data_IF_711420669563
#
_entry.id   IF_711420669563
#
_cell.length_a   1.000
_cell.length_b   1.000
_cell.length_c   1.000
_cell.angle_alpha   90.00
_cell.angle_beta   90.00
_cell.angle_gamma   90.00
#
_symmetry.space_group_name_H-M   'P 1'
#
loop_
_entity.id
_entity.type
_entity.pdbx_description
1 polymer ?
#
# COMPACT_ATOMS: atom_id res chain seq x y z
N UNK A 1 12.64 -36.82 -33.95
CA UNK A 1 13.07 -35.51 -33.20
C UNK A 1 12.40 -34.46 -33.66
N UNK A 2 11.41 -33.07 -33.23
CA UNK A 2 10.54 -32.27 -33.44
C UNK A 2 11.76 -30.99 -33.57
N UNK A 3 10.80 -30.59 -34.59
CA UNK A 3 11.41 -29.53 -35.45
C UNK A 3 11.79 -28.68 -34.79
N UNK A 4 11.26 -28.22 -33.67
CA UNK A 4 11.74 -27.08 -32.55
C UNK A 4 13.11 -28.08 -32.14
N UNK A 5 13.04 -29.24 -32.03
CA UNK A 5 14.77 -29.85 -31.03
C UNK A 5 15.52 -29.29 -32.57
N UNK A 6 15.09 -29.42 -33.64
CA UNK A 6 16.30 -29.47 -34.84
C UNK A 6 16.63 -27.92 -35.07
N UNK A 7 15.54 -27.07 -34.57
CA UNK A 7 15.87 -25.78 -35.17
C UNK A 7 16.60 -24.99 -33.26
N UNK A 8 16.69 -25.65 -32.63
CA UNK A 8 17.31 -25.44 -31.91
C UNK A 8 18.67 -25.36 -31.72
N UNK A 9 18.77 -27.30 -31.99
CA UNK A 9 20.22 -27.82 -32.11
C UNK A 9 21.03 -27.16 -33.62
N UNK A 10 20.31 -26.33 -34.46
CA UNK A 10 21.03 -25.43 -35.71
C UNK A 10 21.30 -24.34 -35.23
N UNK A 11 20.37 -23.32 -34.17
CA UNK A 11 21.22 -22.10 -33.70
C UNK A 11 21.65 -22.54 -32.79
N UNK A 12 22.40 -23.20 -31.89
CA UNK A 12 23.32 -23.90 -31.13
C UNK A 12 24.72 -24.17 -31.80
N UNK A 13 24.69 -24.53 -33.11
CA UNK A 13 25.36 -25.34 -33.86
C UNK A 13 26.24 -24.60 -35.19
N UNK A 14 25.94 -23.50 -35.65
CA UNK A 14 25.66 -22.85 -36.71
C UNK A 14 25.93 -21.18 -35.68
N UNK A 15 27.16 -20.60 -36.57
CA UNK A 15 28.30 -19.39 -36.48
C UNK A 15 27.32 -18.18 -36.64
N UNK A 16 25.69 -18.30 -36.70
CA UNK A 16 25.33 -16.99 -37.73
C UNK A 16 24.10 -16.64 -36.39
N UNK A 17 24.23 -15.48 -36.05
CA UNK A 17 23.46 -14.62 -35.17
C UNK A 17 21.93 -14.74 -35.33
N UNK A 18 21.22 -16.11 -35.37
CA UNK A 18 20.28 -15.76 -35.22
C UNK A 18 19.76 -15.98 -33.56
N UNK A 19 19.62 -14.73 -32.94
CA UNK A 19 19.29 -14.58 -31.68
C UNK A 19 18.19 -15.60 -31.12
N UNK A 20 18.52 -16.80 -30.04
CA UNK A 20 17.69 -18.01 -29.57
C UNK A 20 15.91 -17.08 -29.64
N UNK A 21 15.71 -15.72 -28.73
CA UNK A 21 14.53 -15.26 -29.14
C UNK A 21 14.10 -15.41 -29.86
N UNK A 22 14.40 -15.21 -31.18
CA UNK A 22 13.82 -15.14 -32.83
C UNK A 22 13.44 -16.61 -32.76
N UNK A 23 14.07 -17.71 -32.11
CA UNK A 23 13.57 -18.75 -32.92
C UNK A 23 12.30 -19.37 -32.01
N UNK A 24 12.76 -18.66 -30.64
CA UNK A 24 11.51 -18.52 -29.63
C UNK A 24 10.05 -17.89 -30.10
N UNK A 25 10.67 -16.94 -30.31
CA UNK A 25 9.39 -15.73 -30.96
C UNK A 25 8.43 -17.01 -31.57
N UNK A 26 9.51 -17.38 -32.99
CA UNK A 26 8.61 -17.91 -34.24
C UNK A 26 7.48 -19.28 -33.80
N UNK A 27 8.63 -19.95 -32.58
CA UNK A 27 8.01 -21.13 -32.15
C UNK A 27 6.52 -21.08 -31.49
N UNK A 28 6.39 -19.75 -30.41
CA UNK A 28 5.57 -18.95 -29.52
C UNK A 28 4.43 -18.79 -30.59
N UNK A 29 4.49 -17.91 -31.68
CA UNK A 29 3.52 -17.50 -32.84
C UNK A 29 2.98 -18.96 -33.65
N UNK A 30 3.72 -20.09 -33.84
CA UNK A 30 3.47 -21.17 -34.89
C UNK A 30 2.14 -21.81 -33.71
N UNK A 31 3.02 -22.09 -32.55
CA UNK A 31 2.03 -22.68 -31.83
C UNK A 31 0.75 -22.37 -30.82
N UNK A 32 0.87 -20.80 -30.74
CA UNK A 32 -0.73 -20.04 -30.47
C UNK A 32 -1.52 -19.98 -31.44
N UNK A 33 -0.79 -19.81 -33.10
CA UNK A 33 -2.01 -20.04 -33.68
C UNK A 33 -2.50 -21.19 -34.70
N UNK A 34 -1.64 -22.81 -33.69
CA UNK A 34 -2.21 -23.71 -34.13
C UNK A 34 -3.04 -23.77 -33.17
N UNK A 35 -2.95 -23.65 -31.63
CA UNK A 35 -4.54 -23.49 -30.41
C UNK A 35 -5.39 -22.82 -30.78
N UNK A 36 -5.56 -21.77 -31.21
CA UNK A 36 -6.42 -20.71 -31.80
C UNK A 36 -7.36 -21.71 -32.66
N UNK A 37 -6.64 -22.62 -33.81
CA UNK A 37 -7.82 -23.45 -34.78
C UNK A 37 -8.00 -24.76 -34.10
N UNK A 38 -7.25 -25.07 -33.05
CA UNK A 38 -7.44 -25.92 -32.03
C UNK A 38 -8.98 -25.67 -31.65
N UNK A 39 -8.56 -24.73 -30.94
CA UNK A 39 -10.07 -24.14 -29.72
C UNK A 39 -11.12 -23.96 -30.45
N UNK A 40 -11.56 -23.51 -31.73
CA UNK A 40 -12.24 -23.10 -32.64
C UNK A 40 -12.69 -24.45 -33.33
N UNK A 41 -11.93 -25.61 -33.46
CA UNK A 41 -12.52 -27.11 -33.81
C UNK A 41 -12.97 -27.60 -32.37
N UNK A 42 -12.50 -27.08 -31.57
CA UNK A 42 -13.44 -27.70 -30.06
C UNK A 42 -14.66 -27.34 -29.96
N UNK A 43 -14.61 -26.04 -30.06
CA UNK A 43 -16.06 -25.37 -29.89
C UNK A 43 -17.22 -25.74 -31.58
N UNK A 44 -16.60 -26.17 -32.34
CA UNK A 44 -17.65 -26.10 -33.15
C UNK A 44 -17.85 -28.02 -33.47
N UNK A 45 -16.86 -28.88 -32.76
CA UNK A 45 -17.30 -30.29 -32.92
C UNK A 45 -16.69 -30.67 -33.92
N UNK A 46 -16.28 -29.80 -35.57
CA UNK A 46 -15.66 -30.23 -36.43
C UNK A 46 -14.46 -29.81 -36.91
N UNK A 47 -13.60 -30.44 -37.77
CA UNK A 47 -12.60 -29.75 -38.48
C UNK A 47 -12.48 -28.82 -39.76
N UNK A 48 -11.73 -28.25 -39.90
CA UNK A 48 -11.72 -27.22 -41.29
C UNK A 48 -12.06 -28.29 -42.75
N UNK A 49 -12.95 -27.77 -43.30
CA UNK A 49 -13.43 -28.55 -44.43
C UNK A 49 -14.31 -29.96 -44.39
N UNK A 50 -14.97 -29.76 -43.30
CA UNK A 50 -16.00 -31.42 -43.18
C UNK A 50 -17.07 -31.35 -43.25
N UNK A 51 -17.93 -32.47 -44.08
CA UNK A 51 -19.05 -32.09 -44.27
C UNK A 51 -20.35 -32.09 -43.20
N UNK A 52 -20.91 -31.57 -42.90
CA UNK A 52 -22.03 -31.45 -41.57
C UNK A 52 -23.05 -31.51 -42.19
N UNK A 53 -23.99 -32.05 -41.68
CA UNK A 53 -25.30 -32.62 -41.84
C UNK A 53 -26.26 -31.20 -41.55
N UNK A 54 -27.10 -30.55 -42.23
CA UNK A 54 -27.90 -29.25 -42.61
C UNK A 54 -28.85 -29.66 -42.01
N UNK A 55 -29.77 -30.26 -41.20
CA UNK A 55 -30.87 -31.00 -40.70
C UNK A 55 -30.86 -30.11 -39.96
N UNK A 56 -29.92 -29.43 -38.90
CA UNK A 56 -30.34 -28.97 -37.52
C UNK A 56 -30.27 -27.04 -37.71
N UNK A 57 -30.94 -26.63 -36.89
CA UNK A 57 -31.67 -25.10 -36.85
C UNK A 57 -30.57 -24.52 -36.55
N UNK A 58 -29.52 -24.85 -35.64
CA UNK A 58 -28.52 -24.70 -34.68
C UNK A 58 -26.81 -24.61 -35.21
N UNK A 59 -26.69 -24.71 -36.43
CA UNK A 59 -25.82 -25.31 -36.99
C UNK A 59 -24.23 -23.83 -36.99
N UNK A 60 -23.15 -23.59 -36.42
CA UNK A 60 -22.34 -22.68 -36.44
C UNK A 60 -21.68 -22.99 -37.69
N UNK A 61 -21.01 -22.13 -37.99
CA UNK A 61 -19.98 -21.99 -39.52
C UNK A 61 -18.92 -21.38 -39.11
N UNK A 62 -17.82 -21.65 -39.41
CA UNK A 62 -16.44 -21.18 -39.77
C UNK A 62 -16.67 -19.90 -40.62
N UNK A 63 -16.40 -18.83 -40.25
CA UNK A 63 -16.37 -17.42 -41.28
C UNK A 63 -15.19 -16.55 -41.16
N UNK A 64 -13.84 -17.11 -41.85
CA UNK A 64 -12.84 -16.62 -42.00
C UNK A 64 -12.06 -16.46 -40.78
N UNK A 65 -10.78 -15.43 -41.06
CA UNK A 65 -10.39 -15.16 -39.47
C UNK A 65 -9.38 -13.47 -39.41
N UNK A 66 -8.93 -13.19 -38.77
CA UNK A 66 -8.97 -11.75 -38.62
C UNK A 66 -7.29 -11.38 -38.35
N UNK A 67 -6.24 -10.83 -38.37
CA UNK A 67 -5.36 -10.78 -37.62
C UNK A 67 -4.81 -9.99 -36.73
N UNK A 68 -3.93 -10.39 -35.71
CA UNK A 68 -3.68 -9.52 -34.59
C UNK A 68 -2.26 -9.18 -34.33
N UNK A 69 -1.53 -8.63 -33.96
CA UNK A 69 -0.54 -8.22 -33.51
C UNK A 69 -0.44 -8.35 -32.10
N UNK A 70 0.43 -9.02 -31.32
CA UNK A 70 0.89 -9.20 -30.13
C UNK A 70 2.05 -9.18 -29.86
N UNK A 71 2.97 -8.21 -28.94
CA UNK A 71 4.26 -7.91 -28.10
C UNK A 71 4.31 -8.64 -27.09
N UNK A 72 5.43 -9.67 -27.19
CA UNK A 72 5.98 -10.46 -26.31
C UNK A 72 6.97 -10.45 -25.77
N UNK A 73 7.97 -10.66 -24.77
CA UNK A 73 9.03 -10.64 -24.06
C UNK A 73 10.14 -10.68 -25.57
N UNK A 74 9.78 -12.19 -26.46
CA UNK A 74 10.59 -12.33 -27.24
C UNK A 74 10.42 -11.21 -28.70
N UNK A 75 9.58 -10.41 -28.42
CA UNK A 75 9.25 -9.68 -29.91
C UNK A 75 7.77 -9.35 -30.55
N UNK A 76 7.28 -9.13 -31.52
CA UNK A 76 5.67 -9.48 -32.07
C UNK A 76 5.80 -10.50 -32.51
N UNK A 77 4.41 -11.12 -32.31
CA UNK A 77 4.07 -12.37 -33.01
C UNK A 77 2.90 -11.95 -33.50
N UNK A 78 2.19 -12.43 -34.85
CA UNK A 78 1.49 -12.27 -35.43
C UNK A 78 0.93 -13.52 -35.33
N UNK A 79 -0.37 -12.92 -34.77
CA UNK A 79 -2.04 -14.50 -34.47
C UNK A 79 -3.08 -13.86 -35.44
N UNK A 80 -3.19 -15.50 -36.09
CA UNK A 80 -4.70 -15.52 -36.82
C UNK A 80 -5.63 -16.13 -36.54
N UNK A 81 -6.29 -14.81 -35.85
CA UNK A 81 -7.49 -15.60 -34.83
C UNK A 81 -8.99 -15.64 -35.74
N UNK A 82 -9.19 -17.12 -35.86
CA UNK A 82 -10.36 -17.49 -36.67
C UNK A 82 -11.77 -17.04 -35.95
N UNK A 83 -12.65 -16.61 -36.86
CA UNK A 83 -13.83 -16.43 -36.55
C UNK A 83 -15.39 -17.28 -37.12
N UNK A 84 -15.97 -17.83 -36.42
CA UNK A 84 -17.40 -18.34 -36.54
C UNK A 84 -18.72 -17.58 -36.89
N UNK A 85 -19.12 -18.11 -37.64
CA UNK A 85 -20.35 -17.33 -38.35
C UNK A 85 -21.45 -15.92 -37.49
N UNK A 86 -22.05 -17.27 -36.11
CA UNK A 86 -22.89 -16.25 -35.34
C UNK A 86 -22.10 -16.02 -34.18
N UNK A 87 -20.72 -15.60 -34.32
CA UNK A 87 -19.74 -14.83 -32.83
C UNK A 87 -20.19 -15.21 -31.72
N UNK A 88 -19.85 -16.72 -31.87
CA UNK A 88 -19.91 -17.52 -30.20
C UNK A 88 -18.71 -17.18 -30.18
N UNK A 89 -17.79 -17.76 -31.18
CA UNK A 89 -16.39 -17.72 -30.58
C UNK A 89 -15.71 -16.84 -30.02
N UNK A 90 -15.13 -17.14 -28.67
CA UNK A 90 -14.20 -16.33 -27.79
C UNK A 90 -13.10 -17.40 -27.18
N UNK A 91 -12.01 -16.64 -27.78
CA UNK A 91 -10.85 -17.38 -27.65
C UNK A 91 -10.43 -17.16 -25.89
N UNK A 92 -9.51 -18.52 -25.38
CA UNK A 92 -8.96 -18.34 -23.95
C UNK A 92 -8.05 -17.88 -23.84
N UNK A 93 -6.96 -17.67 -25.08
CA UNK A 93 -5.58 -17.56 -25.08
C UNK A 93 -5.28 -16.19 -24.61
N UNK A 94 -6.12 -15.26 -25.21
CA UNK A 94 -6.19 -13.43 -24.55
C UNK A 94 -7.89 -12.52 -24.83
N UNK A 95 -8.07 -12.56 -24.08
CA UNK A 95 -8.90 -11.13 -24.04
C UNK A 95 -8.85 -10.76 -25.38
N UNK A 96 -10.15 -9.95 -25.95
CA UNK A 96 -10.46 -8.90 -26.75
C UNK A 96 -9.75 -7.64 -26.20
N UNK A 97 -9.27 -7.17 -27.61
CA UNK A 97 -8.31 -6.13 -27.37
C UNK A 97 -6.83 -6.10 -26.21
N UNK A 98 -6.01 -7.20 -26.36
CA UNK A 98 -5.21 -7.07 -25.19
C UNK A 98 -3.69 -7.58 -26.22
N UNK A 99 -2.98 -6.64 -26.48
CA UNK A 99 -1.71 -6.56 -27.01
C UNK A 99 -0.41 -6.58 -26.82
N UNK A 100 -0.73 -7.15 -25.48
CA UNK A 100 0.86 -7.22 -24.36
C UNK A 100 0.90 -8.44 -23.65
N UNK A 101 1.72 -9.22 -23.20
CA UNK A 101 1.95 -10.02 -22.21
C UNK A 101 2.07 -9.70 -20.58
N UNK A 102 1.56 -9.82 -19.47
CA UNK A 102 1.07 -9.64 -17.74
C UNK A 102 2.45 -8.91 -17.39
N UNK A 103 3.45 -9.40 -17.44
CA UNK A 103 4.66 -9.27 -16.54
C UNK A 103 5.03 -7.82 -16.75
N UNK A 104 5.15 -8.03 -17.73
CA UNK A 104 5.92 -6.24 -17.86
C UNK A 104 4.91 -5.37 -17.25
N UNK A 105 3.22 -5.36 -17.10
CA UNK A 105 2.91 -4.10 -15.99
C UNK A 105 3.02 -4.61 -15.25
N UNK A 106 3.02 -5.96 -14.25
CA UNK A 106 3.15 -5.87 -13.06
C UNK A 106 4.70 -5.61 -13.14
N UNK A 107 5.75 -5.18 -13.63
CA UNK A 107 7.07 -4.71 -13.05
C UNK A 107 6.90 -3.47 -13.79
N UNK A 108 6.13 -2.48 -14.39
CA UNK A 108 5.87 -0.94 -14.32
C UNK A 108 4.81 -0.96 -12.86
N UNK A 109 3.78 -1.69 -12.69
CA UNK A 109 3.00 -1.15 -11.31
C UNK A 109 4.41 -1.54 -9.87
N UNK A 110 5.24 -2.34 -9.99
CA UNK A 110 5.97 -2.58 -9.86
C UNK A 110 7.29 -1.71 -9.06
N UNK A 111 7.49 -1.17 -10.38
CA UNK A 111 8.14 0.61 -10.60
C UNK A 111 7.73 1.56 -9.85
N UNK A 112 6.35 1.78 -9.92
CA UNK A 112 5.68 2.94 -9.31
C UNK A 112 5.81 2.72 -8.21
N UNK A 113 5.32 1.29 -7.62
CA UNK A 113 5.35 1.86 -6.23
C UNK A 113 6.81 1.47 -5.52
N UNK A 114 7.68 1.63 -6.03
CA UNK A 114 8.80 2.29 -5.71
C UNK A 114 9.43 3.44 -5.91
N UNK A 115 8.13 4.01 -6.15
CA UNK A 115 8.45 5.80 -6.03
C UNK A 115 9.05 6.21 -7.49
N UNK A 116 9.38 5.40 -8.82
CA UNK A 116 9.25 5.63 -9.76
C UNK A 116 8.83 6.43 -10.79
N UNK A 117 9.18 7.67 -11.18
CA UNK A 117 8.20 8.59 -11.80
C UNK A 117 7.77 7.72 -13.33
N UNK A 118 6.81 8.01 -13.84
CA UNK A 118 6.30 7.78 -15.31
C UNK A 118 7.39 7.79 -16.20
N UNK A 119 7.95 8.95 -16.14
CA UNK A 119 9.15 9.42 -17.34
C UNK A 119 10.43 8.38 -16.84
N UNK A 120 10.71 8.35 -15.61
CA UNK A 120 11.77 6.92 -15.78
C UNK A 120 11.58 5.65 -15.79
N UNK A 121 10.11 5.12 -15.78
CA UNK A 121 9.62 4.35 -16.13
C UNK A 121 9.66 3.99 -17.40
N UNK A 122 9.30 5.04 -18.45
CA UNK A 122 9.23 4.90 -19.68
C UNK A 122 10.39 4.85 -20.38
N UNK A 123 11.34 6.01 -19.59
CA UNK A 123 13.08 5.27 -20.22
C UNK A 123 13.30 4.29 -20.00
N UNK A 124 12.90 3.63 -18.86
CA UNK A 124 13.83 1.82 -18.37
C UNK A 124 13.10 0.67 -19.32
N UNK A 125 11.85 0.88 -19.72
CA UNK A 125 11.06 0.20 -20.43
C UNK A 125 11.82 0.16 -22.18
N UNK A 126 12.02 1.12 -22.62
CA UNK A 126 12.15 1.33 -23.75
C UNK A 126 13.84 0.98 -23.48
N UNK A 127 14.62 1.38 -22.63
CA UNK A 127 16.08 0.65 -22.73
C UNK A 127 16.00 -0.81 -22.60
N UNK A 128 15.82 -1.34 -22.07
CA UNK A 128 15.34 -3.11 -21.37
C UNK A 128 14.78 -3.68 -22.87
N UNK A 129 13.41 -3.26 -23.07
CA UNK A 129 12.84 -3.79 -24.67
C UNK A 129 12.75 -3.20 -25.72
N UNK A 130 13.28 -2.18 -25.90
CA UNK A 130 13.41 -1.79 -27.61
C UNK A 130 12.54 -0.96 -27.97
N UNK A 131 11.22 -1.30 -26.91
CA UNK A 131 9.80 -0.81 -27.07
C UNK A 131 9.44 0.70 -26.31
N UNK A 132 9.10 1.53 -26.96
CA UNK A 132 8.96 2.95 -26.69
C UNK A 132 7.52 2.54 -26.21
N UNK A 133 7.62 3.05 -24.37
CA UNK A 133 6.69 3.39 -23.53
C UNK A 133 6.41 4.83 -23.32
N UNK A 134 5.52 5.31 -23.44
CA UNK A 134 5.09 7.04 -23.38
C UNK A 134 4.74 6.29 -21.82
N UNK A 135 5.03 8.18 -21.14
CA UNK A 135 4.42 8.38 -20.13
C UNK A 135 2.92 8.17 -19.57
N UNK A 136 1.85 8.56 -20.27
CA UNK A 136 0.57 8.11 -20.73
C UNK A 136 0.38 6.70 -20.84
N UNK A 137 1.25 5.89 -21.09
CA UNK A 137 1.04 3.88 -21.55
C UNK A 137 1.12 4.21 -20.20
N UNK A 138 2.59 4.42 -19.44
CA UNK A 138 2.38 3.89 -18.26
C UNK A 138 1.84 4.45 -17.14
N UNK A 139 0.98 5.56 -16.94
CA UNK A 139 -0.22 5.99 -16.69
C UNK A 139 -1.40 5.53 -16.46
N UNK A 140 -1.24 5.16 -17.50
CA UNK A 140 -3.07 4.27 -18.15
C UNK A 140 -2.67 2.48 -17.57
N UNK A 141 -1.42 2.20 -17.43
CA UNK A 141 -1.45 0.98 -16.63
C UNK A 141 -1.65 1.10 -15.06
N UNK A 142 -0.92 2.06 -14.81
CA UNK A 142 -1.36 2.35 -13.40
C UNK A 142 -2.54 2.46 -12.46
N UNK A 143 -3.60 3.45 -13.89
CA UNK A 143 -4.78 3.47 -13.36
C UNK A 143 -5.49 2.19 -13.09
N UNK A 144 -5.29 1.12 -13.54
CA UNK A 144 -5.70 -0.39 -13.26
C UNK A 144 -5.62 -0.93 -11.97
N UNK A 145 -4.62 -0.07 -11.14
CA UNK A 145 -4.61 -0.90 -9.47
C UNK A 145 -5.91 0.48 -8.85
N UNK A 146 -6.48 1.18 -9.57
CA UNK A 146 -7.33 1.77 -9.13
C UNK A 146 -8.87 1.12 -7.85
N UNK A 147 -8.94 0.29 -8.85
CA UNK A 147 -10.04 -1.30 -8.05
C UNK A 147 -8.98 -1.90 -6.46
N UNK A 148 -7.57 -1.60 -6.88
CA UNK A 148 -7.02 -1.94 -5.47
C UNK A 148 -7.44 -0.94 -4.06
N UNK A 149 -7.29 0.07 -4.45
CA UNK A 149 -7.58 1.33 -3.32
C UNK A 149 -9.03 1.04 -3.06
N UNK A 150 -9.97 0.48 -4.08
CA UNK A 150 -11.19 0.44 -3.75
C UNK A 150 -11.42 -0.70 -3.04
N UNK A 151 -11.16 -2.01 -3.20
CA UNK A 151 -10.44 -2.81 -2.45
C UNK A 151 -9.79 -2.72 -0.73
N UNK A 152 -8.91 -1.96 -0.98
CA UNK A 152 -8.20 -1.84 0.35
C UNK A 152 -9.02 -0.89 1.04
N UNK A 153 -9.68 -0.22 0.72
CA UNK A 153 -10.61 0.86 1.73
C UNK A 153 -11.92 -0.40 2.19
N UNK A 154 -12.83 -0.84 1.32
CA UNK A 154 -13.37 -2.30 1.48
C UNK A 154 -13.50 -3.14 2.37
N UNK A 155 -11.87 -3.69 2.23
CA UNK A 155 -11.63 -5.22 3.27
C UNK A 155 -12.20 -5.54 4.37
N UNK A 156 -12.62 -6.55 4.35
CA UNK A 156 -12.97 -6.73 5.66
C UNK A 156 -11.64 -7.37 6.40
N UNK A 157 -11.51 -7.00 8.06
CA UNK A 157 -10.42 -6.83 8.76
C UNK A 157 -10.19 -8.47 9.33
N UNK A 158 -9.63 -9.05 9.17
CA UNK A 158 -9.09 -10.58 9.20
C UNK A 158 -8.97 -10.69 11.04
N UNK A 159 -8.73 -9.32 11.58
CA UNK A 159 -8.65 -9.51 13.08
C UNK A 159 -9.44 -8.62 13.38
N UNK A 160 -10.22 -8.52 14.85
CA UNK A 160 -11.40 -7.64 15.52
C UNK A 160 -10.64 -6.41 16.29
N UNK A 161 -9.72 -7.00 16.72
CA UNK A 161 -8.58 -6.71 18.34
C UNK A 161 -7.51 -6.56 17.82
N UNK A 162 -7.11 -5.24 18.19
CA UNK A 162 -5.93 -4.40 18.36
C UNK A 162 -5.70 -3.64 19.93
N UNK A 163 -3.99 -3.79 20.34
CA UNK A 163 -3.88 -3.42 21.67
C UNK A 163 -3.00 -1.97 21.68
N UNK A 164 -2.94 -1.30 20.43
CA UNK A 164 -2.89 -0.24 20.16
C UNK A 164 -2.30 0.26 18.64
N UNK A 165 -3.20 1.59 18.42
CA UNK A 165 -3.58 2.50 17.11
C UNK A 165 -2.68 3.53 17.57
N UNK A 166 -1.31 3.90 16.23
CA UNK A 166 -1.42 5.25 16.39
C UNK A 166 -1.92 5.85 15.59
N UNK A 167 -1.99 7.08 15.49
CA UNK A 167 -2.93 8.25 14.24
C UNK A 167 -1.77 9.21 14.75
N UNK A 168 -1.37 9.81 12.84
CA UNK A 168 -0.63 10.44 12.45
C UNK A 168 -0.91 11.06 11.25
N UNK A 169 -0.78 12.56 11.19
CA UNK A 169 -1.33 13.22 10.03
C UNK A 169 0.36 13.64 9.43
N UNK A 170 0.07 13.44 7.98
CA UNK A 170 1.41 14.17 6.56
C UNK A 170 1.27 14.67 5.92
N UNK A 171 1.62 15.75 5.86
CA UNK A 171 1.07 16.70 4.46
C UNK A 171 1.62 16.45 3.18
N UNK A 172 1.23 16.30 2.53
CA UNK A 172 1.95 15.83 0.97
C UNK A 172 1.13 16.99 0.03
N UNK A 173 1.88 17.31 -1.26
CA UNK A 173 2.23 18.35 -2.14
C UNK A 173 0.74 17.55 -3.05
N UNK A 174 -0.45 17.98 -3.36
CA UNK A 174 -1.63 17.71 -4.30
C UNK A 174 -2.15 19.17 -5.13
N UNK A 175 -2.29 18.46 -6.28
CA UNK A 175 -3.03 19.54 -6.80
C UNK A 175 -4.39 19.64 -7.42
N UNK A 176 -5.21 20.61 -6.75
CA UNK A 176 -6.55 20.59 -7.12
C UNK A 176 -7.29 21.93 -8.14
N UNK A 177 -6.20 22.12 -9.01
CA UNK A 177 -6.12 23.09 -9.88
C UNK A 177 -4.81 24.08 -9.46
N UNK A 178 -4.77 24.33 -8.18
CA UNK A 178 -3.86 25.19 -7.46
C UNK A 178 -2.83 24.17 -6.46
N UNK A 179 -1.86 24.09 -6.37
CA UNK A 179 -1.06 23.00 -5.45
C UNK A 179 -1.01 23.14 -4.08
N UNK A 180 -1.48 22.53 -3.19
CA UNK A 180 -1.31 22.74 -2.01
C UNK A 180 -0.89 21.11 -1.21
N UNK A 181 -0.81 21.72 0.21
CA UNK A 181 -0.61 20.23 0.89
C UNK A 181 -1.67 19.80 1.46
N UNK A 182 -2.45 18.99 1.49
CA UNK A 182 -3.21 18.27 2.12
C UNK A 182 -2.75 17.15 3.09
N UNK A 183 -3.38 16.85 4.08
CA UNK A 183 -3.23 16.07 5.22
C UNK A 183 -3.32 14.63 4.85
N UNK A 184 -2.33 13.28 5.04
CA UNK A 184 -2.93 12.41 4.88
C UNK A 184 -2.75 11.65 6.55
N UNK A 185 -4.13 11.16 6.47
CA UNK A 185 -4.52 10.68 7.95
C UNK A 185 -3.66 8.84 8.51
N UNK A 186 -3.11 8.79 8.81
CA UNK A 186 -2.95 7.31 8.98
C UNK A 186 -2.77 6.87 10.06
N UNK A 187 -3.66 5.50 9.92
CA UNK A 187 -3.74 4.36 11.71
C UNK A 187 -2.65 3.41 11.28
N UNK A 188 -1.74 3.04 12.18
CA UNK A 188 -1.23 1.67 11.96
C UNK A 188 -1.43 1.05 13.30
N UNK A 189 -2.20 0.26 13.57
CA UNK A 189 -2.48 -1.13 14.06
C UNK A 189 -1.38 -1.92 15.08
N UNK A 190 -1.01 -2.34 15.98
CA UNK A 190 -0.57 -3.47 16.78
C UNK A 190 -1.39 -4.67 17.38
N UNK A 191 -1.44 -5.92 16.92
CA UNK A 191 -2.09 -6.28 17.26
C UNK A 191 -1.61 -7.50 18.92
N UNK A 192 -2.04 -7.85 19.59
CA UNK A 192 -1.51 -8.75 21.28
C UNK A 192 -0.13 -9.52 20.00
N UNK A 193 -0.51 -10.32 19.44
CA UNK A 193 0.96 -10.93 18.72
C UNK A 193 1.89 -10.10 17.88
N UNK A 194 1.80 -8.94 18.47
CA UNK A 194 2.94 -8.17 17.75
C UNK A 194 2.66 -7.76 16.33
N UNK A 195 1.56 -8.24 15.34
CA UNK A 195 1.72 -8.53 14.07
C UNK A 195 1.10 -6.84 14.01
N UNK A 196 1.89 -6.41 13.22
CA UNK A 196 1.97 -4.53 12.77
C UNK A 196 1.34 -3.97 11.11
N UNK A 197 -0.01 -3.90 10.79
CA UNK A 197 -0.65 -3.43 10.03
C UNK A 197 -0.48 -1.39 9.80
N UNK A 198 -0.69 -1.47 8.57
CA UNK A 198 -1.76 0.32 8.54
C UNK A 198 -3.12 -0.29 8.20
N UNK A 199 -3.89 0.14 8.83
CA UNK A 199 -5.44 -0.27 9.10
C UNK A 199 -5.40 0.67 7.97
N UNK A 200 -5.87 1.96 7.94
CA UNK A 200 -6.57 2.61 7.06
C UNK A 200 -5.56 3.98 6.78
N UNK A 201 -5.78 4.61 5.81
CA UNK A 201 -5.50 6.11 5.53
C UNK A 201 -6.46 7.03 5.02
N UNK A 202 -6.24 7.97 5.13
CA UNK A 202 -7.58 9.41 4.39
C UNK A 202 -6.94 10.24 4.01
N UNK A 203 -7.03 10.79 2.72
CA UNK A 203 -6.88 12.43 2.26
C UNK A 203 -8.02 13.28 2.70
N UNK A 204 -7.52 14.36 3.13
CA UNK A 204 -8.23 15.77 3.58
C UNK A 204 -7.54 16.80 3.30
N UNK A 205 -8.49 18.02 2.66
CA UNK A 205 -7.60 18.98 2.55
C UNK A 205 -6.75 19.67 4.01
N UNK A 206 -7.03 18.95 4.87
CA UNK A 206 -7.06 19.94 6.29
C UNK A 206 -6.86 18.81 7.56
N UNK A 207 -5.95 18.92 8.52
CA UNK A 207 -6.33 17.28 9.48
C UNK A 207 -7.70 17.84 10.07
N UNK A 208 -8.80 17.53 10.56
CA UNK A 208 -9.58 17.65 11.05
C UNK A 208 -10.80 16.42 11.77
N UNK A 209 -11.10 17.11 13.12
CA UNK A 209 -11.94 15.57 13.74
C UNK A 209 -12.94 14.80 12.58
N UNK A 210 -13.70 15.71 11.82
CA UNK A 210 -14.68 14.83 11.17
C UNK A 210 -13.86 13.92 9.90
N UNK A 211 -12.81 14.14 9.64
CA UNK A 211 -11.61 13.06 8.58
C UNK A 211 -11.45 12.11 9.63
N UNK A 212 -11.27 12.21 10.79
CA UNK A 212 -10.26 11.19 12.05
C UNK A 212 -11.83 10.61 12.18
N UNK A 213 -13.41 11.18 12.61
CA UNK A 213 -14.23 10.26 12.57
C UNK A 213 -14.86 9.26 12.03
N UNK A 214 -14.64 9.59 9.97
CA UNK A 214 -14.98 8.89 8.94
C UNK A 214 -14.14 7.59 8.64
N UNK A 215 -13.02 7.85 8.98
CA UNK A 215 -11.71 7.06 9.30
C UNK A 215 -11.83 5.86 10.62
N UNK A 216 -12.36 6.86 11.50
CA UNK A 216 -12.27 5.40 13.06
C UNK A 216 -13.92 4.81 12.37
N UNK A 217 -14.95 5.94 11.84
CA UNK A 217 -16.17 4.91 11.72
C UNK A 217 -15.60 3.45 10.43
N UNK A 218 -15.25 3.74 9.06
CA UNK A 218 -14.73 2.70 8.50
C UNK A 218 -13.89 1.70 8.79
N UNK A 219 -13.07 1.74 10.14
CA UNK A 219 -12.23 1.01 10.52
C UNK A 219 -13.67 -0.05 11.03
N UNK A 220 -14.22 0.56 12.10
CA UNK A 220 -15.37 -0.41 13.05
C UNK A 220 -16.25 -0.75 11.57
N UNK A 221 -16.62 -0.05 10.58
CA UNK A 221 -17.44 -1.15 9.82
C UNK A 221 -16.78 -1.88 9.15
N UNK A 222 -15.51 -2.11 9.01
CA UNK A 222 -15.22 -3.27 8.11
C UNK A 222 -14.69 -4.19 9.23
N UNK A 223 -14.81 -4.19 10.51
CA UNK A 223 -15.15 -5.27 11.21
C UNK A 223 -13.66 -5.47 12.88
N UNK A 224 -13.21 -4.34 12.72
CA UNK A 224 -12.23 -3.88 14.13
C UNK A 224 -13.33 -3.61 15.47
N UNK A 225 -13.56 -4.13 16.19
CA UNK A 225 -14.29 -3.73 17.56
C UNK A 225 -13.76 -4.01 18.23
N UNK A 226 -12.68 -3.76 19.10
CA UNK A 226 -11.78 -3.93 20.48
C UNK A 226 -11.01 -3.04 20.36
N UNK A 227 -10.33 -1.84 20.79
CA UNK A 227 -9.01 -1.31 20.50
C UNK A 227 -8.40 -0.71 21.83
N UNK A 228 -7.46 -1.24 22.98
CA UNK A 228 -7.20 -0.82 23.91
C UNK A 228 -6.74 0.37 24.29
N UNK A 229 -6.11 1.22 23.00
CA UNK A 229 -5.10 2.28 23.43
C UNK A 229 -5.44 3.07 21.85
N UNK A 230 -6.06 3.81 21.80
CA UNK A 230 -5.31 4.83 20.70
C UNK A 230 -3.49 5.98 21.22
N UNK A 231 -2.83 6.04 20.28
CA UNK A 231 -2.08 7.05 20.81
C UNK A 231 -1.83 8.15 19.56
N UNK A 232 -1.62 9.65 19.71
CA UNK A 232 -1.80 10.44 18.75
C UNK A 232 -1.42 11.71 18.91
N UNK A 233 -1.67 12.51 18.28
CA UNK A 233 -1.30 14.13 18.85
C UNK A 233 -3.01 14.47 19.95
N UNK A 234 -2.64 15.69 20.27
CA UNK A 234 -3.76 15.79 21.09
C UNK A 234 -4.49 16.77 19.82
N UNK A 235 -5.35 16.52 18.99
CA UNK A 235 -5.59 17.20 17.95
C UNK A 235 -7.37 17.96 18.55
N UNK A 236 -7.47 18.85 18.62
CA UNK A 236 -8.99 19.19 18.97
C UNK A 236 -10.04 18.63 17.97
N UNK A 237 -10.84 17.76 18.47
CA UNK A 237 -11.96 16.62 17.64
C UNK A 237 -11.59 15.66 17.92
N UNK A 238 -9.90 15.32 17.75
CA UNK A 238 -9.91 13.76 17.95
C UNK A 238 -9.97 12.65 18.88
N UNK A 239 -10.19 13.42 19.80
CA UNK A 239 -10.71 12.80 21.46
C UNK A 239 -12.26 12.15 21.37
N UNK A 240 -12.76 13.19 21.15
CA UNK A 240 -14.19 13.35 20.67
C UNK A 240 -14.70 12.32 19.55
N UNK A 241 -13.76 11.92 18.79
CA UNK A 241 -13.75 11.39 17.79
C UNK A 241 -13.82 10.00 17.77
N UNK A 242 -12.32 9.39 18.86
CA UNK A 242 -12.30 7.88 19.37
C UNK A 242 -13.90 7.78 20.10
N UNK A 243 -13.71 8.18 21.25
CA UNK A 243 -14.55 8.49 22.42
C UNK A 243 -16.22 7.95 21.73
N UNK A 244 -16.67 8.37 20.67
CA UNK A 244 -17.68 8.20 19.86
C UNK A 244 -17.80 7.19 19.02
N UNK A 245 -16.45 6.75 18.86
CA UNK A 245 -16.66 5.33 17.79
C UNK A 245 -15.73 4.11 18.40
N UNK A 246 -15.43 4.21 19.92
CA UNK A 246 -14.72 2.91 20.69
C UNK A 246 -14.45 3.80 22.16
N UNK A 247 -15.48 3.56 22.76
CA UNK A 247 -15.66 4.40 23.72
C UNK A 247 -14.86 3.53 24.67
N UNK A 248 -14.49 2.27 24.96
CA UNK A 248 -13.59 1.49 26.12
C UNK A 248 -12.49 1.72 25.44
N UNK A 249 -11.68 2.60 24.46
CA UNK A 249 -10.36 2.68 24.05
C UNK A 249 -9.72 3.69 24.94
N UNK A 250 -8.89 3.44 25.63
CA UNK A 250 -8.34 4.36 26.47
C UNK A 250 -7.57 5.28 25.31
N UNK A 251 -7.02 6.42 25.92
CA UNK A 251 -6.60 7.65 24.39
C UNK A 251 -5.07 8.12 25.86
N UNK A 252 -3.87 8.03 24.68
CA UNK A 252 -2.87 8.35 25.12
C UNK A 252 -2.14 9.44 24.03
N UNK A 253 -2.33 10.79 24.84
CA UNK A 253 -1.33 12.09 24.50
C UNK A 253 0.26 11.27 23.75
N UNK A 254 0.27 11.47 22.27
CA UNK A 254 1.98 11.49 22.18
C UNK A 254 2.75 12.33 22.94
N UNK A 255 4.13 11.35 23.73
CA UNK A 255 5.01 12.15 24.28
C UNK A 255 5.79 12.87 23.58
N UNK A 256 6.08 12.64 22.05
CA UNK A 256 6.77 13.30 21.42
C UNK A 256 6.73 14.37 20.57
N UNK A 257 4.93 14.45 20.24
CA UNK A 257 4.52 15.93 20.18
C UNK A 257 4.52 16.76 21.12
N UNK A 258 4.55 16.17 22.17
CA UNK A 258 4.40 16.99 23.40
C UNK A 258 5.84 17.06 23.67
N UNK A 259 6.83 16.62 23.38
CA UNK A 259 8.10 17.52 23.70
C UNK A 259 8.53 17.83 22.53
N UNK A 260 8.16 18.14 21.25
CA UNK A 260 8.37 18.98 20.48
C UNK A 260 7.38 20.08 20.27
N UNK A 261 6.33 20.13 20.84
CA UNK A 261 5.50 21.32 21.25
C UNK A 261 6.38 22.19 22.50
N UNK A 262 6.90 21.49 23.43
CA UNK A 262 6.93 22.43 24.66
C UNK A 262 8.79 22.85 24.25
N UNK A 263 9.32 21.96 23.13
CA UNK A 263 10.96 22.67 22.60
C UNK A 263 10.61 23.67 21.50
N UNK A 264 9.19 23.95 21.06
CA UNK A 264 8.80 24.85 20.35
C UNK A 264 8.88 26.49 21.01
N UNK A 265 8.60 26.59 22.35
CA UNK A 265 8.59 27.32 23.56
C UNK A 265 9.72 27.93 24.37
N UNK A 266 11.24 26.78 24.05
CA UNK A 266 12.02 26.63 24.51
C UNK A 266 13.52 27.65 24.29
N UNK A 267 14.04 28.15 25.12
CA UNK A 267 15.15 28.84 24.44
C UNK A 267 16.45 27.67 24.28
N UNK A 268 17.20 28.16 23.40
CA UNK A 268 17.94 27.12 22.74
C UNK A 268 19.06 26.20 23.55
N UNK A 269 19.37 26.93 25.09
CA UNK A 269 20.37 26.56 25.59
C UNK A 269 19.80 25.73 26.72
N UNK A 270 18.40 25.82 26.83
CA UNK A 270 17.49 25.62 28.31
C UNK A 270 17.13 23.81 27.11
N UNK A 271 17.41 23.76 26.00
CA UNK A 271 16.38 22.64 25.42
C UNK A 271 17.44 21.14 25.82
N UNK A 272 18.32 20.97 26.24
CA UNK A 272 19.44 20.03 26.56
C UNK A 272 18.88 19.79 27.83
N UNK A 273 18.43 20.42 28.67
CA UNK A 273 18.78 19.65 29.81
C UNK A 273 16.86 19.73 30.04
N UNK A 274 16.33 20.59 29.22
CA UNK A 274 15.00 20.33 29.58
C UNK A 274 14.06 18.77 29.16
N UNK A 275 15.09 18.12 27.80
CA UNK A 275 14.59 17.16 27.38
C UNK A 275 15.32 16.03 28.26
N UNK A 276 16.16 16.46 28.88
CA UNK A 276 16.31 15.08 29.67
C UNK A 276 16.33 15.23 30.55
N UNK A 277 15.57 16.02 31.52
CA UNK A 277 14.27 15.98 32.61
C UNK A 277 12.88 15.44 32.07
N UNK A 278 12.36 15.81 31.02
CA UNK A 278 11.45 15.26 30.48
C UNK A 278 11.44 13.81 30.19
N UNK A 279 12.54 13.43 29.11
CA UNK A 279 12.60 12.16 29.37
C UNK A 279 12.53 11.08 30.41
N UNK A 280 13.54 11.85 31.30
CA UNK A 280 13.13 11.29 33.24
C UNK A 280 11.83 10.47 33.49
N UNK A 281 10.59 11.63 32.97
CA UNK A 281 9.55 11.29 33.89
C UNK A 281 8.78 9.93 32.81
N UNK A 282 9.30 9.97 31.57
CA UNK A 282 8.25 8.81 31.13
C UNK A 282 9.17 7.72 31.29
N UNK A 283 10.29 7.52 31.60
CA UNK A 283 11.22 6.51 32.03
C UNK A 283 10.89 6.45 33.40
N UNK A 284 10.33 6.73 34.29
CA UNK A 284 10.09 6.27 35.50
C UNK A 284 9.33 4.36 35.52
N UNK A 285 9.53 4.21 36.44
CA UNK A 285 9.05 2.67 36.42
C UNK A 285 7.67 2.26 36.95
N UNK A 286 6.91 2.96 37.38
CA UNK A 286 5.47 3.48 38.06
C UNK A 286 4.97 4.93 37.97
N UNK A 287 3.73 4.72 37.70
CA UNK A 287 3.24 6.42 37.44
C UNK A 287 3.20 7.10 38.84
N UNK A 288 3.56 6.59 40.05
CA UNK A 288 3.83 7.32 41.32
C UNK A 288 5.30 7.92 40.95
N UNK A 289 6.24 7.30 40.59
CA UNK A 289 7.41 7.86 40.26
C UNK A 289 7.37 8.67 39.22
N UNK A 290 6.59 8.74 38.03
CA UNK A 290 6.17 9.40 37.17
C UNK A 290 6.03 10.61 37.38
N UNK A 291 4.73 11.07 38.42
CA UNK A 291 4.20 11.77 38.83
C UNK A 291 5.14 13.09 39.97
N UNK A 292 5.70 12.08 40.61
CA UNK A 292 6.89 12.67 41.39
C UNK A 292 7.99 13.21 40.44
N UNK A 293 8.40 12.65 39.56
CA UNK A 293 9.14 13.42 38.42
C UNK A 293 8.46 14.37 37.74
N UNK A 294 7.02 14.56 37.44
CA UNK A 294 6.91 15.85 37.16
C UNK A 294 6.38 16.95 37.80
N UNK A 295 6.74 16.54 39.04
CA UNK A 295 6.46 17.55 39.89
C UNK A 295 7.97 18.19 40.50
N UNK A 296 9.25 17.50 40.17
CA UNK A 296 10.47 18.18 40.08
C UNK A 296 10.53 19.23 39.17
N UNK A 297 9.99 18.74 37.74
CA UNK A 297 10.44 19.03 36.67
C UNK A 297 9.41 20.58 36.76
N UNK A 298 8.08 20.59 37.15
CA UNK A 298 7.51 21.69 37.23
C UNK A 298 8.20 22.72 38.14
N UNK A 299 8.55 22.08 39.40
CA UNK A 299 9.23 23.13 40.25
C UNK A 299 10.28 23.85 40.06
N UNK A 300 11.62 23.32 38.63
CA UNK A 300 12.57 23.80 37.95
C UNK A 300 12.26 24.63 37.20
N UNK A 301 11.22 24.38 36.42
CA UNK A 301 11.19 25.27 34.79
C UNK A 301 9.51 26.24 34.93
N UNK A 302 8.84 26.10 35.98
CA UNK A 302 7.81 26.97 36.01
C UNK A 302 8.01 28.12 35.97
N UNK A 303 8.80 28.96 36.66
CA UNK A 303 9.54 30.02 36.65
C UNK A 303 10.10 30.44 35.64
N UNK A 304 10.21 29.33 34.61
CA UNK A 304 10.56 30.28 33.30
C UNK A 304 9.54 29.70 32.44
N UNK A 305 8.91 28.93 32.15
CA UNK A 305 8.18 28.63 31.51
C UNK A 305 6.94 28.26 31.40
N UNK A 306 6.51 29.10 32.42
CA UNK A 306 4.97 28.88 33.53
C UNK A 306 3.63 28.22 32.68
N UNK A 307 3.26 28.96 31.30
CA UNK A 307 2.04 28.08 30.42
C UNK A 307 2.09 26.89 30.29
N UNK A 308 3.22 26.70 29.55
CA UNK A 308 3.59 25.36 29.02
C UNK A 308 4.12 24.37 30.23
N UNK A 309 4.79 24.21 31.30
CA UNK A 309 4.67 23.33 32.35
C UNK A 309 3.23 23.52 33.06
N UNK A 310 2.80 24.37 33.58
CA UNK A 310 1.12 23.85 33.74
C UNK A 310 -0.27 23.35 32.67
N UNK A 311 0.61 23.57 31.30
CA UNK A 311 -0.52 22.98 30.25
C UNK A 311 0.41 21.20 30.35
N UNK A 312 1.36 21.07 30.60
CA UNK A 312 2.06 19.56 30.29
C UNK A 312 1.35 18.84 31.96
N UNK A 313 1.25 19.65 33.05
CA UNK A 313 0.76 18.88 34.23
C UNK A 313 -0.42 18.84 34.62
N UNK A 314 -1.07 19.25 33.23
CA UNK A 314 -2.33 18.96 33.58
C UNK A 314 -2.79 17.35 32.18
N UNK A 315 -1.94 17.24 30.83
CA UNK A 315 -1.93 16.55 30.28
C UNK A 315 -1.74 14.81 31.09
N UNK A 316 -3.03 14.73 31.59
CA UNK A 316 -3.06 13.05 32.55
C UNK A 316 -2.98 12.11 31.35
N UNK A 317 -3.46 12.33 30.01
CA UNK A 317 -3.46 11.14 29.24
C UNK A 317 -1.55 11.19 28.92
N UNK A 318 -0.75 11.30 29.05
CA UNK A 318 0.52 10.74 28.75
C UNK A 318 0.54 9.58 29.41
N UNK A 319 0.50 9.57 30.44
CA UNK A 319 1.19 8.67 31.37
C UNK A 319 -0.12 7.17 31.05
N UNK A 320 -1.26 7.03 29.88
CA UNK A 320 -1.62 5.68 30.09
C UNK A 320 -1.47 5.01 30.13
N UNK A 321 -0.28 4.76 29.34
CA UNK A 321 0.85 3.43 29.22
C UNK A 321 1.45 2.75 29.96
N UNK A 322 1.03 3.72 31.60
CA UNK A 322 1.62 2.89 32.72
C UNK A 322 0.53 1.57 32.93
N UNK A 323 -0.83 1.79 32.27
CA UNK A 323 -1.36 0.54 32.33
C UNK A 323 -1.11 -0.60 31.54
N UNK A 324 -0.06 -0.07 30.82
CA UNK A 324 -0.08 -1.40 29.87
C UNK A 324 1.77 -2.28 30.59
N UNK A 325 1.67 -3.67 29.96
CA UNK A 325 3.09 -4.76 30.33
C UNK A 325 4.63 -3.71 29.90
N UNK A 326 5.28 -3.71 31.19
CA UNK A 326 6.49 -3.06 31.23
C UNK A 326 7.25 -3.21 29.84
N UNK A 327 7.00 -4.56 29.03
CA UNK A 327 7.81 -4.96 27.95
C UNK A 327 7.13 -3.94 26.72
N UNK A 328 6.41 -3.23 26.52
CA UNK A 328 5.55 -2.65 25.15
C UNK A 328 5.41 -1.40 25.66
N UNK A 329 5.85 -1.27 27.14
CA UNK A 329 5.58 0.35 27.16
C UNK A 329 6.64 1.29 26.06
N UNK A 330 8.02 1.07 25.89
CA UNK A 330 8.96 1.40 25.08
C UNK A 330 7.98 1.82 23.82
N UNK A 331 7.57 1.06 23.14
CA UNK A 331 6.59 0.98 22.42
C UNK A 331 5.48 2.00 22.20
N UNK A 332 4.64 1.87 22.91
CA UNK A 332 3.50 3.07 23.24
C UNK A 332 3.99 4.58 23.62
N UNK A 333 5.11 4.63 24.20
CA UNK A 333 5.57 6.09 24.19
C UNK A 333 6.39 6.72 23.63
N UNK A 334 6.70 5.52 22.17
CA UNK A 334 7.62 6.39 21.00
C UNK A 334 6.97 6.32 20.01
N UNK A 335 7.23 7.13 18.75
CA UNK A 335 6.43 7.45 17.71
C UNK A 335 7.33 6.95 16.45
N UNK A 336 8.03 6.06 17.04
CA UNK A 336 9.45 5.13 15.75
C UNK A 336 8.29 4.88 15.00
N UNK A 337 7.34 4.02 15.40
CA UNK A 337 6.62 2.79 14.03
C UNK A 337 5.78 4.03 13.19
N UNK A 338 5.27 5.27 13.67
CA UNK A 338 4.41 5.86 12.38
C UNK A 338 5.51 6.89 11.98
N UNK A 339 6.18 7.42 12.44
CA UNK A 339 7.00 8.42 12.26
C UNK A 339 8.12 7.85 10.98
N UNK A 340 8.67 6.17 10.86
CA UNK A 340 9.47 5.68 10.25
C UNK A 340 8.70 5.41 9.05
N UNK A 341 7.21 5.13 9.34
CA UNK A 341 6.41 5.02 8.12
C UNK A 341 6.46 6.52 7.14
N UNK A 342 5.68 7.74 7.91
CA UNK A 342 5.49 8.99 7.35
C UNK A 342 6.68 9.15 6.42
N UNK A 343 7.80 8.97 7.21
CA UNK A 343 9.49 9.59 6.45
C UNK A 343 9.39 8.73 5.62
N UNK A 344 9.34 7.35 5.36
CA UNK A 344 9.41 6.79 4.35
C UNK A 344 8.49 7.12 3.23
N UNK A 345 7.10 7.23 3.25
CA UNK A 345 6.01 7.71 2.91
C UNK A 345 7.04 9.24 1.90
N UNK A 346 7.08 10.15 3.02
CA UNK A 346 7.71 11.69 2.43
C UNK A 346 8.94 11.50 1.55
N UNK A 347 9.69 10.20 1.86
CA UNK A 347 11.02 10.11 1.43
C UNK A 347 10.44 9.68 -0.42
N UNK A 348 9.55 9.08 -0.48
CA UNK A 348 9.25 8.94 -2.25
C UNK A 348 8.14 9.67 -2.44
N UNK A 349 7.42 10.23 -2.00
CA UNK A 349 6.88 11.48 -2.62
C UNK A 349 7.63 12.30 -2.89
N UNK A 350 9.06 12.90 -2.34
CA UNK A 350 9.72 13.87 -3.12
C UNK A 350 10.42 13.74 -4.32
N UNK A 351 10.66 12.22 -4.59
CA UNK A 351 11.08 12.40 -6.31
C UNK A 351 9.64 12.71 -7.31
N UNK A 352 8.86 12.73 -6.49
CA UNK A 352 7.43 12.95 -7.63
C UNK A 352 7.47 14.30 -7.39
N UNK A 353 7.74 14.87 -6.59
CA UNK A 353 7.25 17.07 -6.36
C UNK A 353 5.83 17.12 -6.11
N UNK A 354 5.45 16.69 -6.85
CA UNK A 354 3.46 16.94 -6.61
C UNK A 354 2.88 15.90 -7.42
N UNK A 355 1.83 15.39 -6.71
CA UNK A 355 0.77 14.79 -7.58
C UNK A 355 -0.26 15.47 -8.65
N UNK A 356 -0.39 15.22 -9.59
CA UNK A 356 -1.54 15.49 -10.49
C UNK A 356 -2.89 15.67 -10.42
N UNK A 357 -3.66 14.73 -9.40
CA UNK A 357 -4.88 14.40 -8.49
C UNK A 357 -4.74 13.95 -7.75
N UNK A 358 -5.78 13.70 -6.94
CA UNK A 358 -6.35 12.86 -5.67
C UNK A 358 -6.12 11.45 -6.00
N UNK A 359 -6.36 10.99 -7.21
CA UNK A 359 -6.61 9.75 -7.39
C UNK A 359 -5.14 9.02 -7.64
N UNK A 360 -4.20 9.77 -8.40
CA UNK A 360 -3.32 9.83 -8.36
C UNK A 360 -1.88 9.37 -7.15
N UNK A 361 -2.50 10.39 -5.58
CA UNK A 361 -1.87 10.25 -4.76
C UNK A 361 -2.70 8.93 -4.05
N UNK A 362 -3.48 8.61 -4.20
CA UNK A 362 -4.51 7.42 -3.31
C UNK A 362 -4.11 6.34 -3.69
N UNK A 363 -3.74 6.21 -5.21
CA UNK A 363 -2.86 4.53 -5.95
C UNK A 363 -1.49 4.69 -5.16
N UNK A 364 -0.85 5.90 -4.98
CA UNK A 364 0.87 5.51 -4.65
C UNK A 364 0.78 5.13 -2.89
N UNK A 365 -0.14 6.39 -2.33
CA UNK A 365 -0.10 5.97 -0.63
C UNK A 365 -0.56 4.41 -0.71
N UNK A 366 -1.46 3.51 -1.06
CA UNK A 366 -1.98 2.55 -0.88
C UNK A 366 -0.52 1.43 -1.42
N UNK A 367 -0.28 1.56 -2.63
CA UNK A 367 0.85 0.82 -2.93
C UNK A 367 1.83 0.56 -2.34
N UNK A 368 2.56 1.90 -1.20
CA UNK A 368 3.15 2.11 0.08
C UNK A 368 2.65 1.37 1.19
N UNK A 369 1.23 1.48 1.33
CA UNK A 369 0.41 0.95 2.44
C UNK A 369 0.68 -0.89 2.40
N UNK A 370 0.32 -1.60 1.12
CA UNK A 370 0.67 -2.80 0.77
C UNK A 370 1.84 -3.40 0.98
N UNK A 371 2.89 -2.43 0.38
CA UNK A 371 4.18 -2.95 0.59
C UNK A 371 4.80 -3.07 2.17
N UNK A 372 4.49 -1.98 2.70
CA UNK A 372 4.44 -1.92 4.26
C UNK A 372 3.73 -2.82 4.79
N UNK A 373 2.41 -3.58 4.88
CA UNK A 373 1.86 -4.69 5.42
C UNK A 373 2.68 -5.89 4.83
N UNK A 374 2.92 -6.11 3.81
CA UNK A 374 3.76 -7.16 2.92
C UNK A 374 5.00 -7.59 4.14
N UNK A 375 5.58 -6.52 4.45
CA UNK A 375 6.95 -6.32 5.10
C UNK A 375 6.98 -6.73 6.25
N UNK A 376 6.10 -6.73 6.95
CA UNK A 376 5.55 -6.94 8.58
C UNK A 376 4.51 -7.83 8.91
N UNK A 377 3.99 -8.22 7.88
CA UNK A 377 2.68 -9.30 8.21
C UNK A 377 3.10 -10.42 9.13
N UNK A 378 4.45 -10.71 8.66
CA UNK A 378 5.18 -12.18 9.92
C UNK A 378 6.22 -11.34 10.23
N UNK A 379 6.46 -10.65 10.93
CA UNK A 379 7.29 -9.52 12.25
C UNK A 379 6.46 -9.69 13.25
N UNK A 380 6.70 -9.90 14.77
CA UNK A 380 5.93 -9.26 15.59
C UNK A 380 6.73 -7.96 15.91
N UNK A 381 6.22 -7.15 15.85
CA UNK A 381 6.72 -6.18 16.93
C UNK A 381 7.87 -6.37 18.14
N UNK A 382 8.68 -5.72 18.43
CA UNK A 382 9.33 -5.68 20.03
C UNK A 382 8.50 -5.80 21.12
N UNK A 383 8.47 -6.51 21.86
CA UNK A 383 8.02 -6.53 23.85
C UNK A 383 6.78 -7.41 23.81
N UNK A 384 6.26 -7.61 22.37
CA UNK A 384 4.29 -7.94 22.43
C UNK A 384 4.75 -9.23 22.73
N UNK A 385 5.48 -10.15 22.07
CA UNK A 385 5.59 -11.54 21.76
C UNK A 385 5.98 -11.94 23.53
N UNK A 386 6.68 -11.23 24.60
CA UNK A 386 6.85 -11.87 25.71
C UNK A 386 5.56 -11.65 26.44
N UNK A 387 4.64 -10.72 25.99
CA UNK A 387 3.58 -10.72 26.81
C UNK A 387 2.01 -10.76 26.27
N UNK A 388 2.30 -11.39 25.29
CA UNK A 388 1.18 -12.11 24.28
C UNK A 388 -0.72 -12.07 25.41
N UNK A 389 0.25 -13.48 26.01
CA UNK A 389 -1.10 -14.02 26.94
C UNK A 389 -1.62 -12.69 28.00
N UNK A 390 -1.11 -11.82 28.49
CA UNK A 390 -1.25 -10.79 29.18
C UNK A 390 -1.99 -9.78 28.06
N UNK A 391 -1.71 -9.04 27.10
CA UNK A 391 -2.34 -8.64 26.22
C UNK A 391 -3.33 -9.05 25.52
N UNK A 392 -3.62 -10.53 25.35
CA UNK A 392 -4.74 -11.08 24.93
C UNK A 392 -5.94 -10.81 25.94
N UNK A 393 -5.61 -11.11 27.13
CA UNK A 393 -6.33 -11.04 28.48
C UNK A 393 -7.59 -9.84 28.82
N UNK A 394 -6.69 -8.73 28.03
CA UNK A 394 -7.32 -7.26 27.95
C UNK A 394 -8.23 -7.25 27.28
N UNK A 395 -8.46 -8.18 26.22
CA UNK A 395 -10.06 -7.98 25.84
C UNK A 395 -10.81 -9.50 26.32
#
# INVERSE_FOLDING_TARGET
MNQFNKDIIAVLSSDKDIPLNEVLRRQIEVAANQFLQNELTAVLGYGPHTRIDRSKDDVNYRNGAYTRTIDTEYGKINLTVPRDRLNKFQNALFPPYVRRTDGLEEMVIKMYSKGVTTREIADMVERMYGHYYSPTTVSNITKRTEHLVEEFHERRFKYSQYVCVFLDATYIPLRRGTVEREAVNVAIGIRSDGGKEVLDYSIAPTENGAAWSELLQGLRARGIKDIQLFIADGLVGLQSAIEANYPQAKFQRCWVHAERNLLGYVRKNDRREIITDFKAIRQAENLQAAKERLAAFSAKWESSYKRRIKNLVQMEELFTFFSFPTAIRQTIYSTNLIESFNKSLKKMVRRKEQFPNEGALDRFIMTQVMEYNDKFENRAHRGFKDCHDTLDSMF
#
